data_IF_983902688991
#
_entry.id   IF_983902688991
#
_cell.length_a   1.000
_cell.length_b   1.000
_cell.length_c   1.000
_cell.angle_alpha   90.00
_cell.angle_beta   90.00
_cell.angle_gamma   90.00
#
_symmetry.space_group_name_H-M   'P 1'
#
loop_
_entity.id
_entity.type
_entity.pdbx_description
1 polymer ?
#
# COMPACT_ATOMS: atom_id res chain seq x y z
N UNK A 1 -37.98 8.92 -20.73
CA UNK A 1 -38.58 8.24 -19.29
C UNK A 1 -38.73 9.36 -18.44
N UNK A 2 -38.11 10.55 -18.76
CA UNK A 2 -38.19 11.71 -17.83
C UNK A 2 -40.00 12.47 -17.65
N UNK A 3 -40.35 12.50 -19.35
CA UNK A 3 -41.78 12.74 -19.52
C UNK A 3 -42.96 12.02 -19.09
N UNK A 4 -42.51 11.04 -18.86
CA UNK A 4 -43.42 9.57 -17.61
C UNK A 4 -43.26 10.05 -16.25
N UNK A 5 -42.01 10.86 -15.90
CA UNK A 5 -41.95 10.68 -14.74
C UNK A 5 -42.76 12.19 -14.26
N UNK A 6 -42.87 12.86 -14.98
CA UNK A 6 -43.30 14.15 -15.20
C UNK A 6 -45.12 13.71 -14.60
N UNK A 7 -45.63 13.09 -16.06
CA UNK A 7 -46.77 12.81 -15.67
C UNK A 7 -47.26 12.18 -14.91
N UNK A 8 -46.75 11.30 -14.17
CA UNK A 8 -47.13 10.29 -13.08
C UNK A 8 -47.12 11.24 -11.56
N UNK A 9 -46.26 12.05 -11.77
CA UNK A 9 -45.55 13.09 -10.59
C UNK A 9 -47.12 13.75 -10.68
N UNK A 10 -47.70 14.12 -11.70
CA UNK A 10 -48.72 15.24 -11.65
C UNK A 10 -50.53 14.51 -11.42
N UNK A 11 -50.20 13.56 -11.73
CA UNK A 11 -51.50 12.17 -11.35
C UNK A 11 -51.70 12.21 -10.20
N UNK A 12 -50.15 11.70 -9.43
CA UNK A 12 -49.86 11.56 -7.92
C UNK A 12 -50.72 13.13 -7.59
N UNK A 13 -50.19 13.72 -7.55
CA UNK A 13 -50.47 14.95 -7.17
C UNK A 13 -52.03 15.77 -7.30
N UNK A 14 -52.86 15.28 -8.34
CA UNK A 14 -54.17 15.48 -8.34
C UNK A 14 -54.76 14.41 -7.61
N UNK A 15 -54.55 12.93 -7.42
CA UNK A 15 -55.02 11.89 -6.48
C UNK A 15 -55.03 12.29 -5.07
N UNK A 16 -53.82 13.04 -4.50
CA UNK A 16 -53.94 13.62 -3.16
C UNK A 16 -54.68 14.69 -2.86
N UNK A 17 -55.05 15.78 -4.10
CA UNK A 17 -55.72 16.96 -3.88
C UNK A 17 -57.31 16.35 -3.77
N UNK A 18 -57.48 15.31 -4.73
CA UNK A 18 -58.75 14.73 -4.30
C UNK A 18 -59.31 13.82 -3.23
N UNK A 19 -57.88 13.41 -2.67
CA UNK A 19 -58.55 12.50 -1.57
C UNK A 19 -58.69 13.52 -0.10
N UNK A 20 -58.16 14.68 -0.04
CA UNK A 20 -58.04 15.68 0.89
C UNK A 20 -59.11 16.20 0.86
N UNK A 21 -59.82 16.48 -0.09
CA UNK A 21 -61.10 17.26 -0.29
C UNK A 21 -62.31 16.02 -0.25
N UNK A 22 -61.68 14.82 -0.20
CA UNK A 22 -63.13 14.21 -0.20
C UNK A 22 -63.07 13.94 1.49
N UNK A 23 -62.33 13.86 2.04
CA UNK A 23 -62.14 13.56 3.58
C UNK A 23 -62.39 15.39 4.29
N UNK A 24 -62.32 16.02 3.49
CA UNK A 24 -63.22 17.60 4.36
C UNK A 24 -64.44 17.06 4.00
N UNK A 25 -65.00 16.97 3.02
CA UNK A 25 -66.22 16.59 2.77
C UNK A 25 -66.87 15.36 3.70
N UNK A 26 -66.31 14.53 3.36
CA UNK A 26 -67.05 13.47 4.84
C UNK A 26 -67.55 13.89 6.32
N UNK A 27 -66.61 14.96 7.12
CA UNK A 27 -66.11 15.99 7.78
C UNK A 27 -68.04 16.60 7.69
N UNK A 28 -68.40 17.08 6.68
CA UNK A 28 -69.77 18.13 6.78
C UNK A 28 -70.94 17.83 6.72
N UNK A 29 -71.43 18.11 7.74
CA UNK A 29 -72.84 18.37 8.01
C UNK A 29 -74.23 18.60 7.17
N UNK A 30 -73.68 19.68 6.28
CA UNK A 30 -74.95 20.25 5.58
C UNK A 30 -74.78 19.10 4.37
N UNK A 31 -75.75 18.45 3.64
CA UNK A 31 -75.97 17.35 2.74
C UNK A 31 -76.28 18.07 1.69
N UNK A 32 -76.97 19.08 1.21
CA UNK A 32 -76.56 20.13 0.25
C UNK A 32 -75.63 20.18 -0.81
N UNK A 33 -74.75 20.76 0.55
CA UNK A 33 -72.87 21.20 -0.13
C UNK A 33 -72.34 19.77 -0.39
N UNK A 34 -72.65 18.61 -0.04
CA UNK A 34 -72.06 17.50 0.10
C UNK A 34 -72.41 17.00 -1.40
N UNK A 35 -74.01 17.04 -1.75
CA UNK A 35 -74.37 16.69 -2.80
C UNK A 35 -73.64 17.61 -4.21
N UNK A 36 -73.66 18.65 -3.66
CA UNK A 36 -72.75 19.59 -5.12
C UNK A 36 -71.68 19.20 -5.17
N UNK A 37 -70.97 18.95 -4.27
CA UNK A 37 -69.63 19.09 -4.21
C UNK A 37 -69.00 17.97 -4.56
N UNK A 38 -69.51 16.57 -4.37
CA UNK A 38 -69.38 15.38 -4.90
C UNK A 38 -69.01 15.26 -6.24
N UNK A 39 -69.85 15.60 -6.80
CA UNK A 39 -70.07 15.96 -8.50
C UNK A 39 -69.23 15.93 -9.09
N UNK A 40 -68.19 17.42 -8.45
CA UNK A 40 -67.18 17.94 -9.08
C UNK A 40 -65.76 16.76 -8.61
N UNK A 41 -65.52 16.05 -7.53
CA UNK A 41 -64.41 15.39 -6.91
C UNK A 41 -64.38 14.12 -7.54
N UNK A 42 -66.16 13.70 -7.82
CA UNK A 42 -65.67 12.22 -8.37
C UNK A 42 -65.63 12.17 -10.10
N UNK A 43 -65.43 13.12 -10.88
CA UNK A 43 -65.36 13.36 -11.83
C UNK A 43 -63.57 12.62 -12.62
N UNK A 44 -63.96 11.65 -13.33
CA UNK A 44 -62.74 10.68 -13.62
C UNK A 44 -61.97 11.54 -14.77
N UNK A 45 -60.69 12.06 -13.72
CA UNK A 45 -59.75 12.35 -15.11
C UNK A 45 -59.52 10.96 -15.85
N UNK A 46 -59.91 10.94 -17.33
CA UNK A 46 -59.85 10.28 -18.35
C UNK A 46 -58.66 9.24 -17.91
N UNK A 47 -58.62 7.82 -18.76
CA UNK A 47 -57.18 6.69 -18.43
C UNK A 47 -56.79 7.79 -19.58
N UNK A 48 -55.47 8.24 -18.76
CA UNK A 48 -54.23 8.66 -20.07
C UNK A 48 -53.76 6.74 -20.68
N UNK A 49 -53.72 6.84 -21.78
CA UNK A 49 -52.97 5.77 -22.11
C UNK A 49 -51.71 5.67 -21.80
N UNK A 50 -51.04 4.72 -21.01
CA UNK A 50 -49.66 4.84 -20.63
C UNK A 50 -49.18 4.04 -21.42
N UNK A 51 -48.21 4.68 -22.05
CA UNK A 51 -46.86 4.17 -23.03
C UNK A 51 -46.44 3.32 -22.42
N UNK A 52 -46.34 1.77 -23.02
CA UNK A 52 -46.04 0.62 -22.99
C UNK A 52 -44.46 0.96 -22.98
N UNK A 53 -44.15 1.19 -22.13
CA UNK A 53 -42.24 0.96 -22.08
C UNK A 53 -41.69 -0.46 -22.15
N UNK A 54 -41.51 -0.20 -23.89
CA UNK A 54 -40.92 -1.40 -24.05
C UNK A 54 -39.17 -1.62 -23.91
N UNK A 55 -39.51 -1.89 -22.72
CA UNK A 55 -38.02 -2.59 -22.75
C UNK A 55 -36.91 -2.95 -23.61
N UNK A 56 -36.24 -2.52 -23.88
CA UNK A 56 -35.34 -3.60 -25.34
C UNK A 56 -34.83 -4.91 -24.48
N UNK A 57 -35.27 -5.97 -24.83
CA UNK A 57 -34.88 -7.43 -23.95
C UNK A 57 -33.45 -7.44 -24.67
N UNK A 58 -33.07 -7.28 -25.30
CA UNK A 58 -32.24 -7.68 -26.40
C UNK A 58 -30.56 -6.92 -25.52
N UNK A 59 -30.40 -5.77 -24.55
CA UNK A 59 -29.37 -5.59 -23.75
C UNK A 59 -28.88 -7.05 -23.01
N UNK A 60 -28.17 -7.23 -22.96
CA UNK A 60 -27.44 -8.39 -22.47
C UNK A 60 -25.96 -8.20 -22.13
N UNK A 61 -25.46 -8.45 -21.23
CA UNK A 61 -23.91 -8.03 -20.37
C UNK A 61 -23.42 -8.88 -19.67
N UNK A 62 -23.56 -10.21 -20.66
CA UNK A 62 -22.51 -11.57 -19.93
C UNK A 62 -21.78 -11.22 -20.82
N UNK A 63 -21.44 -11.01 -22.00
CA UNK A 63 -20.09 -10.84 -22.62
C UNK A 63 -19.31 -9.72 -21.66
N UNK A 64 -19.56 -9.02 -21.42
CA UNK A 64 -19.04 -7.75 -19.90
C UNK A 64 -18.80 -8.54 -19.21
N UNK A 65 -19.81 -9.03 -18.52
CA UNK A 65 -19.45 -10.10 -17.24
C UNK A 65 -18.34 -10.85 -16.88
N UNK A 66 -18.56 -11.83 -18.63
CA UNK A 66 -17.43 -13.08 -18.88
C UNK A 66 -16.26 -12.05 -18.68
N UNK A 67 -16.08 -11.08 -19.51
CA UNK A 67 -14.48 -10.68 -19.51
C UNK A 67 -14.29 -9.95 -18.36
N UNK A 68 -15.26 -9.14 -17.29
CA UNK A 68 -14.83 -8.80 -15.75
C UNK A 68 -14.43 -10.18 -14.87
N UNK A 69 -15.34 -11.49 -15.41
CA UNK A 69 -14.76 -12.26 -14.66
C UNK A 69 -13.34 -12.83 -14.80
N UNK A 70 -12.87 -13.21 -16.41
CA UNK A 70 -11.54 -13.35 -16.62
C UNK A 70 -10.40 -11.97 -16.36
N UNK A 71 -10.37 -10.97 -16.36
CA UNK A 71 -9.56 -10.39 -16.00
C UNK A 71 -9.62 -10.54 -14.31
N UNK A 72 -10.31 -10.49 -13.59
CA UNK A 72 -10.59 -11.24 -12.18
C UNK A 72 -9.92 -12.12 -12.25
N UNK A 73 -9.82 -12.86 -12.28
CA UNK A 73 -9.01 -14.46 -12.12
C UNK A 73 -7.46 -14.12 -12.66
N UNK A 74 -7.22 -13.41 -13.89
CA UNK A 74 -6.04 -13.13 -14.12
C UNK A 74 -5.37 -12.24 -13.36
N UNK A 75 -6.09 -11.21 -12.36
CA UNK A 75 -5.34 -10.66 -11.63
C UNK A 75 -5.32 -11.72 -9.80
N UNK A 76 -5.69 -12.30 -9.87
CA UNK A 76 -5.83 -13.30 -9.00
C UNK A 76 -4.52 -14.11 -8.91
N UNK A 77 -3.95 -14.62 -10.06
CA UNK A 77 -2.93 -15.37 -10.60
C UNK A 77 -1.61 -14.82 -10.68
N UNK A 78 -1.86 -13.26 -11.31
CA UNK A 78 -0.61 -12.60 -10.64
C UNK A 78 -0.32 -12.32 -9.05
N UNK A 79 -1.23 -11.80 -8.06
CA UNK A 79 -1.00 -11.21 -6.61
C UNK A 79 -0.48 -12.58 -6.46
N UNK A 80 -1.43 -14.08 -6.42
CA UNK A 80 -0.52 -15.38 -6.11
C UNK A 80 0.73 -15.60 -6.22
N UNK A 81 0.88 -15.16 -7.42
CA UNK A 81 2.18 -15.56 -8.31
C UNK A 81 3.03 -14.82 -7.95
N UNK A 82 3.22 -13.24 -7.40
CA UNK A 82 4.25 -12.49 -6.89
C UNK A 82 4.12 -12.50 -5.40
N UNK A 83 2.72 -13.15 -4.76
CA UNK A 83 3.38 -13.34 -3.56
C UNK A 83 4.01 -14.84 -2.95
N UNK A 84 4.06 -15.36 -3.67
CA UNK A 84 5.02 -16.45 -3.59
C UNK A 84 6.57 -16.34 -3.75
N UNK A 85 6.75 -15.51 -4.74
CA UNK A 85 8.00 -14.96 -4.44
C UNK A 85 8.99 -14.10 -3.76
N UNK A 86 7.96 -13.29 -3.23
CA UNK A 86 8.31 -11.97 -2.33
C UNK A 86 8.22 -13.74 -1.07
N UNK A 87 7.14 -14.11 -0.35
CA UNK A 87 7.53 -15.03 0.40
C UNK A 87 9.07 -15.92 -0.09
N UNK A 88 9.38 -16.38 -0.40
CA UNK A 88 10.79 -16.98 -0.99
C UNK A 88 11.70 -15.88 -0.53
N UNK A 89 11.86 -14.87 -0.86
CA UNK A 89 12.40 -13.89 -1.24
C UNK A 89 12.80 -13.17 0.28
N UNK A 90 11.30 -13.30 1.71
CA UNK A 90 11.22 -13.20 2.93
C UNK A 90 12.47 -14.34 3.26
N UNK A 91 11.88 -15.68 3.36
CA UNK A 91 12.24 -16.46 3.96
C UNK A 91 14.18 -16.75 3.52
N UNK A 92 14.40 -16.05 2.90
CA UNK A 92 15.89 -15.80 2.56
C UNK A 92 16.60 -14.50 3.47
N UNK A 93 15.78 -13.76 4.09
CA UNK A 93 16.09 -12.42 4.83
C UNK A 93 15.66 -13.05 6.20
N UNK A 94 16.96 -14.14 6.72
CA UNK A 94 17.26 -13.84 8.28
C UNK A 94 17.07 -12.45 9.02
N UNK A 95 15.47 -12.43 9.33
CA UNK A 95 14.71 -10.86 10.37
C UNK A 95 15.69 -11.24 11.92
N UNK A 96 16.01 -12.14 11.96
CA UNK A 96 16.33 -12.27 13.61
C UNK A 96 17.53 -12.65 13.53
N UNK A 97 17.58 -11.28 14.79
CA UNK A 97 19.70 -10.84 15.31
C UNK A 97 19.58 -12.92 15.29
N UNK A 98 21.18 -12.21 14.71
CA UNK A 98 22.03 -13.61 14.98
C UNK A 98 22.80 -13.81 16.44
N UNK A 99 22.39 -15.19 17.15
CA UNK A 99 22.75 -15.93 18.26
C UNK A 99 24.06 -16.91 17.85
N UNK A 100 24.58 -17.49 17.18
CA UNK A 100 25.72 -18.55 17.23
C UNK A 100 26.87 -17.58 16.24
N UNK A 101 28.29 -17.83 16.24
CA UNK A 101 29.13 -17.46 16.02
C UNK A 101 28.72 -18.04 14.14
N UNK A 102 28.08 -19.11 14.27
CA UNK A 102 27.75 -19.30 12.41
C UNK A 102 26.80 -18.59 11.76
N UNK A 103 26.08 -18.10 12.66
CA UNK A 103 24.98 -16.76 12.04
C UNK A 103 25.56 -15.88 11.89
N UNK A 104 26.17 -15.01 12.54
CA UNK A 104 27.14 -14.51 11.83
C UNK A 104 28.14 -14.41 11.39
N UNK A 105 28.50 -15.29 10.64
CA UNK A 105 29.63 -15.95 9.39
C UNK A 105 28.90 -15.94 8.39
N UNK A 106 27.89 -15.83 7.93
CA UNK A 106 26.55 -15.13 7.01
C UNK A 106 27.07 -14.15 6.35
N UNK A 107 27.18 -12.92 7.64
CA UNK A 107 27.55 -11.88 7.20
C UNK A 107 29.29 -11.31 7.25
N UNK A 108 29.91 -12.44 7.07
CA UNK A 108 31.42 -12.09 7.36
C UNK A 108 31.60 -11.31 5.52
N UNK A 109 32.71 -10.09 6.04
CA UNK A 109 33.01 -9.60 5.24
C UNK A 109 34.86 -9.98 5.24
N UNK A 110 35.55 -9.83 4.21
CA UNK A 110 37.23 -9.63 4.17
C UNK A 110 37.44 -8.00 4.48
N UNK A 111 38.31 -7.85 5.33
CA UNK A 111 38.59 -6.46 5.86
C UNK A 111 40.18 -6.11 5.14
N UNK A 112 40.79 -4.82 4.49
CA UNK A 112 42.24 -5.00 4.17
C UNK A 112 42.21 -3.45 5.18
N UNK A 113 43.39 -3.38 5.52
CA UNK A 113 43.88 -2.36 6.42
C UNK A 113 44.77 -1.11 4.82
N UNK A 114 44.14 0.08 5.75
CA UNK A 114 44.40 1.26 4.41
C UNK A 114 45.75 1.88 5.21
N UNK A 115 46.58 1.72 3.61
CA UNK A 115 48.44 1.78 4.37
C UNK A 115 48.22 3.53 4.10
N UNK A 116 47.50 4.23 3.83
CA UNK A 116 47.25 5.49 3.48
C UNK A 116 46.23 6.15 4.86
N UNK A 117 46.19 5.32 5.69
CA UNK A 117 44.98 5.89 6.91
C UNK A 117 46.39 5.61 8.49
N UNK A 118 47.03 4.48 8.05
CA UNK A 118 47.80 3.81 9.04
C UNK A 118 48.53 4.90 9.69
N UNK A 119 48.85 5.10 10.88
CA UNK A 119 49.76 5.80 11.36
C UNK A 119 51.46 4.96 11.32
N UNK A 120 52.43 6.05 11.45
CA UNK A 120 54.05 5.76 11.61
C UNK A 120 54.36 4.90 12.67
N UNK A 121 53.54 4.95 13.09
CA UNK A 121 53.59 4.03 14.40
C UNK A 121 53.11 2.23 14.28
N UNK A 122 52.69 2.15 13.54
CA UNK A 122 51.87 1.43 12.98
C UNK A 122 52.76 0.42 11.56
N UNK A 123 52.83 -1.25 11.87
CA UNK A 123 53.48 -1.58 10.52
C UNK A 123 52.01 -2.50 10.26
N UNK A 124 51.61 -2.72 9.43
CA UNK A 124 51.19 -3.55 8.10
C UNK A 124 52.01 -4.42 7.66
N UNK A 125 51.52 -6.15 7.85
CA UNK A 125 51.65 -6.68 7.28
C UNK A 125 50.79 -8.39 6.86
N UNK A 126 50.98 -9.41 5.84
CA UNK A 126 49.86 -10.21 5.68
C UNK A 126 49.19 -9.87 4.67
N UNK A 127 49.65 -9.19 3.61
CA UNK A 127 48.59 -8.10 2.69
C UNK A 127 47.68 -7.18 3.82
N UNK A 128 47.89 -6.80 4.36
CA UNK A 128 47.46 -5.48 5.06
C UNK A 128 46.08 -6.16 6.12
N UNK A 129 46.23 -7.43 5.93
CA UNK A 129 45.63 -7.83 7.36
C UNK A 129 46.24 -7.87 8.82
N UNK A 130 47.24 -7.95 9.23
CA UNK A 130 48.09 -7.70 10.38
C UNK A 130 48.25 -6.48 10.56
N UNK A 131 48.72 -6.21 11.61
CA UNK A 131 48.50 -4.11 12.60
C UNK A 131 49.73 -5.08 13.48
N UNK A 132 50.93 -4.45 13.30
CA UNK A 132 51.46 -4.57 14.74
C UNK A 132 51.96 -3.38 15.03
N UNK A 133 52.10 -2.67 16.63
CA UNK A 133 52.70 -1.97 16.93
C UNK A 133 54.29 -2.09 17.01
N UNK A 134 54.69 -0.76 16.35
CA UNK A 134 56.01 -0.31 16.38
C UNK A 134 56.88 0.73 17.36
N UNK A 135 57.96 0.68 18.14
CA UNK A 135 58.21 1.68 18.79
C UNK A 135 59.24 2.58 17.86
N UNK A 136 59.07 2.27 16.44
CA UNK A 136 60.24 3.09 16.01
C UNK A 136 58.69 3.34 14.80
N UNK A 137 58.92 4.45 13.79
CA UNK A 137 58.36 5.22 12.70
C UNK A 137 58.38 4.01 11.71
N UNK A 138 57.47 3.75 10.29
CA UNK A 138 57.33 3.17 9.52
C UNK A 138 57.30 4.17 8.55
N UNK A 139 58.02 3.85 7.64
CA UNK A 139 58.40 4.91 6.16
C UNK A 139 57.00 4.28 5.21
N UNK A 140 56.20 5.39 5.88
CA UNK A 140 54.79 5.45 4.98
C UNK A 140 55.23 6.95 4.54
N UNK A 141 54.86 7.08 2.89
CA UNK A 141 54.36 8.50 2.28
C UNK A 141 53.75 9.24 2.84
N UNK A 142 53.80 10.89 2.95
CA UNK A 142 52.59 11.70 3.31
C UNK A 142 51.43 11.70 3.10
N UNK A 143 50.50 11.35 3.43
CA UNK A 143 49.17 11.76 2.81
C UNK A 143 48.11 12.19 3.37
N UNK A 144 47.26 12.80 3.28
CA UNK A 144 46.07 13.83 4.16
C UNK A 144 45.52 12.74 5.17
N UNK A 145 45.32 12.04 4.82
CA UNK A 145 44.15 11.16 5.98
C UNK A 145 44.70 10.45 6.58
N UNK A 146 46.24 10.45 6.41
CA UNK A 146 47.24 10.01 7.97
C UNK A 146 46.92 10.09 8.87
N UNK A 147 46.53 9.12 9.99
CA UNK A 147 46.81 9.54 11.38
C UNK A 147 48.22 9.77 12.11
N UNK A 148 48.13 11.42 12.64
CA UNK A 148 49.73 11.43 13.15
C UNK A 148 49.63 11.62 14.57
N UNK A 149 48.55 11.74 15.24
CA UNK A 149 48.30 11.53 16.66
C UNK A 149 48.35 10.68 17.37
N UNK A 150 47.30 9.48 17.36
CA UNK A 150 47.35 8.62 17.84
C UNK A 150 47.28 6.89 16.88
N UNK A 151 47.84 5.45 17.41
CA UNK A 151 48.62 4.19 16.47
C UNK A 151 46.78 3.91 16.00
N UNK A 152 46.28 4.80 15.10
CA UNK A 152 44.70 3.84 14.51
C UNK A 152 45.31 3.68 12.88
N UNK A 153 44.45 2.93 12.21
CA UNK A 153 44.74 2.52 11.27
C UNK A 153 42.71 2.31 10.83
N UNK A 154 42.28 2.23 9.57
CA UNK A 154 40.90 2.59 9.00
C UNK A 154 41.07 1.32 7.68
N UNK A 155 40.07 0.60 7.71
CA UNK A 155 40.02 -0.62 6.45
C UNK A 155 39.45 0.55 5.15
N UNK A 156 40.25 -0.31 4.25
CA UNK A 156 39.77 0.07 2.83
C UNK A 156 38.60 -0.02 2.27
N UNK A 157 37.43 -1.02 2.73
CA UNK A 157 36.16 -0.83 2.33
C UNK A 157 35.36 -0.33 3.20
N UNK A 158 34.81 0.60 2.55
CA UNK A 158 33.40 0.69 2.83
C UNK A 158 32.36 0.26 3.61
N UNK A 159 32.08 -0.31 4.31
CA UNK A 159 30.74 -1.10 5.19
C UNK A 159 29.37 -0.62 5.37
N UNK A 160 28.56 -0.93 4.12
CA UNK A 160 27.33 -0.86 3.84
C UNK A 160 26.30 -1.93 4.79
N UNK A 161 25.37 -1.67 5.76
CA UNK A 161 24.33 -3.08 6.12
C UNK A 161 24.57 -3.89 7.09
N UNK A 162 24.03 -5.40 7.69
CA UNK A 162 24.89 -5.92 8.12
C UNK A 162 26.10 -6.39 8.02
N UNK A 163 27.34 -6.33 8.85
CA UNK A 163 28.70 -6.99 8.40
C UNK A 163 28.88 -7.48 9.71
N UNK A 164 29.86 -8.59 8.91
CA UNK A 164 30.41 -9.51 10.39
C UNK A 164 32.07 -9.60 10.12
N UNK A 165 32.90 -9.22 11.14
CA UNK A 165 34.23 -9.43 11.00
C UNK A 165 34.54 -9.72 12.46
N UNK A 166 36.48 -11.06 12.52
CA UNK A 166 36.68 -10.98 13.73
C UNK A 166 38.64 -10.46 13.22
N UNK A 167 38.35 -10.23 14.94
CA UNK A 167 39.92 -9.82 14.94
C UNK A 167 40.32 -10.88 16.15
N UNK A 168 41.72 -11.11 15.95
CA UNK A 168 42.55 -11.91 17.14
C UNK A 168 43.59 -10.67 17.24
N UNK A 169 44.00 -10.59 19.04
CA UNK A 169 44.85 -9.84 18.94
C UNK A 169 45.78 -10.11 20.42
N UNK A 170 46.90 -9.83 20.75
CA UNK A 170 47.50 -10.46 21.28
C UNK A 170 48.27 -8.78 21.69
N UNK A 171 48.55 -8.69 23.27
CA UNK A 171 49.32 -7.49 24.09
C UNK A 171 48.64 -7.27 25.41
N UNK A 172 49.20 -5.94 26.13
CA UNK A 172 48.91 -5.24 26.97
C UNK A 172 47.80 -4.31 26.81
N UNK A 173 47.90 -3.72 25.43
CA UNK A 173 46.89 -2.72 25.09
C UNK A 173 45.88 -3.43 24.55
N UNK A 174 44.27 -2.89 24.58
CA UNK A 174 43.11 -4.05 23.96
C UNK A 174 43.26 -2.81 22.53
N UNK A 175 42.35 -3.60 21.45
CA UNK A 175 42.06 -2.92 20.18
C UNK A 175 40.75 -3.04 20.29
N UNK A 176 40.56 -1.63 19.82
CA UNK A 176 39.20 -1.06 19.74
C UNK A 176 38.79 0.08 18.24
#
# INVERSE_FOLDING_TARGET
VERLIEQLEQEIAELRRRDAELEQLSHTEDHIHFLQSYQSVCAPSGPGDLPRITLNPHVSFEAVRKHVSKLKERLEDICKGELVKISQTVEKVDILEPRTREDFLQYSCQLTLDPNTANRRLRLSEGNREVTRMGQEQSYPDHPERFDGWAQVLCREGLSGRSYWEAEWSGGEGVG
#
